data_IF_926964841603
#
_entry.id   IF_926964841603
#
_cell.length_a   1.000
_cell.length_b   1.000
_cell.length_c   1.000
_cell.angle_alpha   90.00
_cell.angle_beta   90.00
_cell.angle_gamma   90.00
#
_symmetry.space_group_name_H-M   'P 1'
#
loop_
_entity.id
_entity.type
_entity.pdbx_description
1 polymer ?
#
# COMPACT_ATOMS: atom_id res chain seq x y z
N UNK A 1 12.16 54.81 2.63
CA UNK A 1 10.65 53.90 3.48
C UNK A 1 9.52 53.59 2.93
N UNK A 2 8.97 54.29 1.74
CA UNK A 2 7.91 53.47 1.46
C UNK A 2 8.48 51.95 0.20
N UNK A 3 9.60 51.67 -0.13
CA UNK A 3 10.12 51.18 -1.34
C UNK A 3 10.04 49.40 -0.25
N UNK A 4 10.60 49.81 1.02
CA UNK A 4 10.93 48.84 1.76
C UNK A 4 9.54 48.01 2.07
N UNK A 5 8.42 48.63 2.38
CA UNK A 5 7.60 48.46 3.05
C UNK A 5 6.53 47.61 1.85
N UNK A 6 6.60 48.19 0.70
CA UNK A 6 6.30 47.45 -0.62
C UNK A 6 6.69 46.75 -0.98
N UNK A 7 7.98 45.96 -0.80
CA UNK A 7 8.78 45.03 -0.69
C UNK A 7 8.22 43.71 0.53
N UNK A 8 8.22 44.51 1.54
CA UNK A 8 8.02 43.02 2.73
C UNK A 8 6.45 42.48 2.63
N UNK A 9 5.52 43.63 2.06
CA UNK A 9 4.23 43.02 1.43
C UNK A 9 4.45 41.92 0.59
N UNK A 10 5.04 42.23 -0.01
CA UNK A 10 5.06 41.19 -1.57
C UNK A 10 5.52 39.94 -1.03
N UNK A 11 6.65 39.88 -0.45
CA UNK A 11 7.36 38.81 0.13
C UNK A 11 6.10 38.04 1.23
N UNK A 12 5.56 38.48 2.28
CA UNK A 12 4.05 38.15 3.20
C UNK A 12 3.45 37.45 1.87
N UNK A 13 2.97 38.17 0.93
CA UNK A 13 2.10 37.53 0.20
C UNK A 13 2.43 36.33 -0.48
N UNK A 14 3.63 36.45 -1.26
CA UNK A 14 4.25 34.88 -1.86
C UNK A 14 3.87 33.89 -0.86
N UNK A 15 4.41 34.06 0.15
CA UNK A 15 4.66 33.33 1.61
C UNK A 15 3.40 32.46 2.21
N UNK A 16 2.47 33.69 1.64
CA UNK A 16 0.73 32.63 1.88
C UNK A 16 0.49 32.08 1.35
N UNK A 17 0.68 32.55 -0.10
CA UNK A 17 -0.11 31.65 -1.49
C UNK A 17 1.17 30.41 -1.66
N UNK A 18 2.10 30.13 -1.18
CA UNK A 18 3.15 29.00 -1.20
C UNK A 18 2.36 28.16 0.38
N UNK A 19 2.24 28.76 1.52
CA UNK A 19 1.45 27.87 2.15
C UNK A 19 0.02 27.62 2.07
N UNK A 20 -0.91 27.76 1.15
CA UNK A 20 -2.34 27.42 0.82
C UNK A 20 -1.26 26.17 -0.16
N UNK A 21 -0.55 26.40 -1.10
CA UNK A 21 -0.54 25.16 -2.19
C UNK A 21 -0.39 24.02 -1.14
N UNK A 22 0.92 24.21 -0.26
CA UNK A 22 1.54 23.02 0.66
C UNK A 22 0.42 22.35 1.47
N UNK A 23 -0.53 22.86 1.69
CA UNK A 23 -1.96 22.99 2.47
C UNK A 23 -2.81 22.02 1.92
N UNK A 24 -3.07 22.20 0.69
CA UNK A 24 -3.76 22.37 -0.52
C UNK A 24 -3.11 20.41 -1.18
N UNK A 25 -2.17 20.76 -1.30
CA UNK A 25 -1.34 19.23 -1.54
C UNK A 25 -1.55 17.99 -0.93
N UNK A 26 -1.51 18.63 0.64
CA UNK A 26 -1.85 17.99 2.01
C UNK A 26 -3.17 16.83 2.28
N UNK A 27 -3.84 18.15 1.45
CA UNK A 27 -5.25 17.67 1.80
C UNK A 27 -5.78 16.71 0.08
N UNK A 28 -5.14 17.11 -0.72
CA UNK A 28 -5.19 16.00 -1.75
C UNK A 28 -4.29 14.68 -1.19
N UNK A 29 -3.73 14.99 -0.77
CA UNK A 29 -3.32 13.40 -0.28
C UNK A 29 -3.48 12.36 0.85
N UNK A 30 -4.58 13.17 1.77
CA UNK A 30 -5.18 12.59 2.79
C UNK A 30 -6.35 12.18 1.74
N UNK A 31 -7.08 12.98 1.67
CA UNK A 31 -8.21 12.35 0.92
C UNK A 31 -8.54 11.55 -0.44
N UNK A 32 -7.39 10.92 -1.21
CA UNK A 32 -6.52 9.89 -1.90
C UNK A 32 -6.49 8.53 -0.62
N UNK A 33 -5.12 8.99 0.28
CA UNK A 33 -5.06 7.92 1.31
C UNK A 33 -6.96 7.46 1.92
N UNK A 34 -7.45 8.21 2.12
CA UNK A 34 -8.50 8.20 2.64
C UNK A 34 -9.51 7.53 1.44
N UNK A 35 -10.08 7.49 0.21
CA UNK A 35 -10.71 6.99 -0.65
C UNK A 35 -9.48 5.84 -1.22
N UNK A 36 -8.51 5.30 -1.17
CA UNK A 36 -8.03 4.33 -1.64
C UNK A 36 -8.44 3.02 -0.58
N UNK A 37 -8.31 3.27 0.68
CA UNK A 37 -8.24 2.50 1.74
C UNK A 37 -10.16 2.01 2.17
N UNK A 38 -10.61 2.85 1.85
CA UNK A 38 -12.40 3.19 1.74
C UNK A 38 -12.77 2.19 0.17
N UNK A 39 -11.99 2.14 -0.89
CA UNK A 39 -11.86 1.38 -2.28
C UNK A 39 -12.00 0.19 -1.62
N UNK A 40 -10.44 -0.64 -1.10
CA UNK A 40 -10.10 -1.76 -0.60
C UNK A 40 -11.14 -2.17 0.41
N UNK A 41 -11.45 -1.64 1.31
CA UNK A 41 -12.68 -1.98 2.54
C UNK A 41 -14.34 -2.57 1.74
N UNK A 42 -14.39 -1.28 0.52
CA UNK A 42 -15.44 -2.20 -0.27
C UNK A 42 -15.51 -3.43 -1.39
N UNK A 43 -14.13 -3.68 -2.25
CA UNK A 43 -13.72 -4.69 -2.32
C UNK A 43 -13.84 -5.89 -1.51
N UNK A 44 -13.32 -6.06 -0.45
CA UNK A 44 -12.88 -6.48 0.32
C UNK A 44 -14.77 -7.64 0.93
N UNK A 45 -15.55 -5.78 1.21
CA UNK A 45 -16.87 -6.65 2.06
C UNK A 45 -17.66 -6.84 0.53
N UNK A 46 -17.54 -6.62 -0.44
CA UNK A 46 -18.14 -7.34 -2.04
C UNK A 46 -17.35 -8.58 -2.34
N UNK A 47 -16.63 -9.05 -1.39
CA UNK A 47 -15.59 -10.26 -2.13
C UNK A 47 -15.04 -10.37 -3.40
N UNK A 48 -14.83 -8.91 -3.75
CA UNK A 48 -14.23 -8.78 -5.04
C UNK A 48 -12.49 -8.81 -5.02
N UNK A 49 -12.31 -10.55 -4.98
CA UNK A 49 -10.60 -10.72 -4.68
C UNK A 49 -10.20 -11.24 -6.29
N UNK A 50 -8.93 -10.64 -6.40
CA UNK A 50 -8.48 -11.06 -7.91
C UNK A 50 -7.66 -12.39 -7.43
N UNK A 51 -7.84 -12.75 -8.64
CA UNK A 51 -6.82 -14.46 -8.27
C UNK A 51 -6.18 -14.76 -9.53
N UNK A 52 -5.14 -15.44 -9.19
CA UNK A 52 -3.89 -15.71 -9.90
C UNK A 52 -3.52 -17.39 -9.60
N UNK A 53 -3.09 -18.09 -10.56
CA UNK A 53 -2.43 -19.55 -10.42
C UNK A 53 -1.54 -19.49 -11.38
N UNK A 54 -0.29 -20.02 -10.99
CA UNK A 54 1.05 -20.27 -11.46
C UNK A 54 2.04 -20.81 -10.15
N UNK A 55 3.09 -20.80 -11.01
CA UNK A 55 4.36 -21.28 -9.85
C UNK A 55 4.41 -20.09 -9.15
N UNK A 56 4.51 -19.95 -7.54
CA UNK A 56 4.77 -19.01 -6.98
C UNK A 56 6.29 -19.41 -6.07
N UNK A 57 7.02 -18.06 -5.91
CA UNK A 57 8.27 -18.87 -5.17
C UNK A 57 7.50 -18.04 -3.72
N UNK A 58 7.78 -18.69 -2.61
CA UNK A 58 7.23 -18.33 -1.13
C UNK A 58 8.63 -17.97 -0.18
N UNK A 59 8.67 -16.59 0.01
CA UNK A 59 10.03 -16.19 0.93
C UNK A 59 9.61 -15.77 2.46
N UNK A 60 9.97 -16.12 3.34
CA UNK A 60 9.29 -16.23 4.80
C UNK A 60 10.65 -14.97 5.64
N UNK A 61 9.87 -14.29 5.75
CA UNK A 61 10.80 -12.87 6.57
C UNK A 61 10.27 -13.26 7.95
N UNK A 62 11.08 -13.86 8.81
CA UNK A 62 10.96 -13.79 9.85
C UNK A 62 12.01 -12.74 10.63
N UNK A 63 11.32 -11.64 11.04
CA UNK A 63 11.17 -10.62 11.52
C UNK A 63 11.06 -11.28 13.29
N UNK A 64 12.43 -11.22 13.79
CA UNK A 64 12.18 -11.71 15.27
C UNK A 64 11.27 -11.17 16.36
N UNK A 65 10.38 -10.25 15.98
CA UNK A 65 9.92 -9.10 17.34
C UNK A 65 8.32 -8.82 16.68
N UNK A 66 7.35 -9.25 15.69
CA UNK A 66 6.40 -8.87 15.92
C UNK A 66 5.56 -9.60 14.69
N UNK A 67 5.55 -10.14 13.59
CA UNK A 67 4.69 -11.11 12.84
C UNK A 67 5.70 -11.27 11.88
N UNK A 68 5.41 -12.66 11.46
CA UNK A 68 6.48 -13.11 10.23
C UNK A 68 6.22 -12.53 9.07
N UNK A 69 6.16 -11.74 7.66
CA UNK A 69 5.68 -11.38 7.03
C UNK A 69 5.90 -12.41 6.03
N UNK A 70 4.95 -13.14 5.05
CA UNK A 70 5.38 -14.13 3.84
C UNK A 70 5.09 -13.14 2.65
N UNK A 71 6.47 -13.38 1.78
CA UNK A 71 6.42 -12.68 0.64
C UNK A 71 6.79 -13.62 -0.71
N UNK A 72 5.20 -13.65 -1.47
CA UNK A 72 5.57 -14.73 -2.45
C UNK A 72 5.14 -13.49 -3.52
N UNK A 73 5.63 -14.32 -4.80
CA UNK A 73 6.31 -13.70 -5.97
C UNK A 73 5.82 -14.91 -6.78
N UNK A 74 4.69 -14.17 -8.40
CA UNK A 74 3.91 -15.18 -8.82
C UNK A 74 4.44 -14.85 -10.01
N UNK A 75 4.72 -15.11 -11.02
CA UNK A 75 5.50 -14.68 -12.48
C UNK A 75 5.90 -13.08 -12.43
N UNK A 76 5.33 -11.73 -12.44
CA UNK A 76 5.67 -10.51 -12.26
C UNK A 76 4.78 -10.18 -11.26
N UNK A 77 3.96 -10.82 -10.47
CA UNK A 77 3.57 -9.99 -9.09
C UNK A 77 3.86 -10.66 -7.82
N UNK A 78 4.07 -9.39 -7.12
CA UNK A 78 4.48 -9.73 -5.78
C UNK A 78 3.33 -9.08 -4.75
N UNK A 79 3.32 -10.31 -3.84
CA UNK A 79 1.83 -10.54 -2.81
C UNK A 79 2.50 -10.51 -1.46
N UNK A 80 1.73 -9.99 -0.59
CA UNK A 80 2.46 -10.11 0.78
C UNK A 80 0.99 -11.03 1.58
N UNK A 81 1.41 -11.70 2.68
CA UNK A 81 0.66 -12.45 3.05
C UNK A 81 1.11 -12.34 4.75
N UNK A 82 0.24 -12.08 5.83
CA UNK A 82 0.93 -12.71 7.34
C UNK A 82 0.94 -14.19 7.44
N UNK A 83 2.29 -14.39 8.14
CA UNK A 83 2.22 -15.77 8.62
C UNK A 83 1.31 -16.56 9.18
N UNK A 84 0.68 -15.46 10.17
CA UNK A 84 -0.40 -16.15 11.16
C UNK A 84 -1.35 -17.26 10.32
N UNK A 85 -1.73 -16.93 9.04
CA UNK A 85 -2.84 -17.90 8.05
C UNK A 85 -1.87 -18.70 7.45
N UNK A 86 -0.41 -18.88 7.49
CA UNK A 86 0.08 -19.82 6.89
C UNK A 86 0.94 -20.45 7.60
N UNK A 87 0.78 -21.51 8.68
CA UNK A 87 1.59 -22.12 9.55
C UNK A 87 2.21 -23.30 8.33
N UNK A 88 3.68 -22.96 8.49
CA UNK A 88 4.16 -24.05 8.40
C UNK A 88 5.09 -24.39 6.57
N UNK A 89 4.68 -23.03 6.02
CA UNK A 89 5.46 -23.10 4.52
C UNK A 89 7.14 -22.53 5.08
N UNK A 90 7.98 -23.89 3.96
CA UNK A 90 9.01 -23.76 3.94
C UNK A 90 9.56 -22.72 2.92
N UNK A 91 10.79 -22.07 2.74
CA UNK A 91 11.04 -21.26 1.69
C UNK A 91 11.44 -22.00 0.17
N UNK A 92 10.42 -22.19 -0.87
CA UNK A 92 10.21 -22.71 -1.69
C UNK A 92 9.47 -22.54 -3.27
N UNK A 93 9.55 -23.15 -4.14
CA UNK A 93 8.47 -22.96 -5.23
C UNK A 93 7.55 -24.03 -5.22
N UNK A 94 6.09 -23.25 -5.38
CA UNK A 94 4.76 -24.05 -5.02
C UNK A 94 4.04 -23.76 -5.95
N UNK A 95 3.16 -24.92 -6.33
CA UNK A 95 2.39 -24.22 -7.49
C UNK A 95 1.10 -23.83 -6.84
N UNK A 96 0.79 -22.84 -7.08
CA UNK A 96 -0.08 -21.46 -6.00
C UNK A 96 -1.42 -21.27 -6.63
N UNK A 97 -2.58 -21.33 -5.84
CA UNK A 97 -3.76 -20.88 -6.58
C UNK A 97 -4.17 -19.07 -5.02
N UNK A 98 -3.92 -18.45 -5.32
CA UNK A 98 -4.09 -17.62 -4.62
C UNK A 98 -5.25 -16.08 -5.41
N UNK A 99 -5.85 -16.25 -3.96
CA UNK A 99 -6.76 -14.75 -3.63
C UNK A 99 -6.20 -13.84 -2.85
N UNK A 100 -6.26 -12.36 -3.84
CA UNK A 100 -5.78 -11.44 -2.99
C UNK A 100 -6.38 -10.20 -3.66
N UNK A 101 -5.89 -8.91 -2.17
CA UNK A 101 -6.59 -7.72 -3.05
C UNK A 101 -6.08 -6.70 -3.18
N UNK A 102 -6.32 -6.39 -4.87
CA UNK A 102 -6.23 -5.79 -5.95
C UNK A 102 -5.26 -4.54 -6.17
N UNK A 103 -5.49 -3.75 -4.67
CA UNK A 103 -5.03 -3.02 -4.01
C UNK A 103 -3.60 -2.80 -2.96
N UNK A 104 -4.39 -3.50 -2.40
CA UNK A 104 -3.07 -3.67 -1.08
C UNK A 104 -2.00 -4.84 -1.49
N UNK A 105 -2.47 -5.70 -2.48
CA UNK A 105 -1.34 -6.65 -2.66
C UNK A 105 -1.59 -7.92 -1.54
N UNK A 106 -2.47 -7.58 -0.45
CA UNK A 106 -2.68 -8.58 0.36
C UNK A 106 -3.20 -9.85 0.04
N UNK A 107 -2.89 -10.66 0.29
CA UNK A 107 -3.20 -12.27 -0.06
C UNK A 107 -4.34 -12.42 1.45
N UNK A 108 -5.76 -13.08 0.54
CA UNK A 108 -6.31 -13.57 1.70
C UNK A 108 -6.85 -15.17 1.58
N UNK A 109 -6.81 -15.66 0.28
CA UNK A 109 -6.38 -16.94 0.39
C UNK A 109 -4.77 -17.35 -0.43
N UNK A 110 -4.76 -18.55 0.50
CA UNK A 110 -3.98 -19.10 -0.47
C UNK A 110 -4.19 -20.64 -0.92
N UNK A 111 -3.96 -21.67 -1.55
CA UNK A 111 -3.85 -22.97 -1.71
C UNK A 111 -2.90 -22.96 -2.46
N UNK A 112 -1.56 -24.15 -1.75
CA UNK A 112 -0.52 -24.54 -2.65
C UNK A 112 -0.19 -26.16 -3.11
N UNK A 113 -0.29 -26.47 -3.87
CA UNK A 113 0.86 -27.92 -3.82
C UNK A 113 1.87 -28.30 -3.96
#
# INVERSE_FOLDING_TARGET
MVVFYKKNRKRKKREFWQGIVVLSIFVISSVYLLASTLLELNYYLKGNVSKVEGECYITVNENHYKSSRVDIEIDDLFLVADQLELPDIEEDYYMCKIEYLPFSKEVTRLEYE
#
